data_IF_793790478716
#
_entry.id   IF_793790478716
#
_cell.length_a   1.000
_cell.length_b   1.000
_cell.length_c   1.000
_cell.angle_alpha   90.00
_cell.angle_beta   90.00
_cell.angle_gamma   90.00
#
_symmetry.space_group_name_H-M   'P 1'
#
loop_
_entity.id
_entity.type
_entity.pdbx_description
1 polymer ?
#
# COMPACT_ATOMS: atom_id res chain seq x y z
N UNK A 1 27.93 -20.93 -13.78
CA UNK A 1 27.08 -21.37 -14.44
C UNK A 1 25.76 -21.52 -13.43
N UNK A 2 24.87 -20.41 -13.36
CA UNK A 2 23.70 -19.93 -12.46
C UNK A 2 22.56 -21.39 -13.05
N UNK A 3 21.88 -21.50 -11.86
CA UNK A 3 21.11 -22.55 -11.42
C UNK A 3 19.91 -22.54 -12.13
N UNK A 4 18.87 -22.96 -12.82
CA UNK A 4 18.29 -22.80 -13.91
C UNK A 4 16.91 -23.22 -12.78
N UNK A 5 16.21 -22.20 -11.95
CA UNK A 5 15.16 -22.63 -10.88
C UNK A 5 13.86 -23.56 -11.82
N UNK A 6 13.76 -24.20 -11.28
CA UNK A 6 12.91 -25.50 -12.30
C UNK A 6 11.17 -24.76 -12.28
N UNK A 7 10.77 -24.74 -13.18
CA UNK A 7 9.14 -23.55 -13.33
C UNK A 7 8.29 -24.32 -12.06
N UNK A 8 8.27 -25.46 -11.80
CA UNK A 8 7.25 -26.14 -10.52
C UNK A 8 7.98 -25.39 -9.20
N UNK A 9 8.39 -24.90 -8.87
CA UNK A 9 8.61 -24.52 -7.53
C UNK A 9 8.55 -22.65 -7.10
N UNK A 10 7.79 -21.85 -8.12
CA UNK A 10 7.04 -20.51 -8.16
C UNK A 10 6.20 -20.67 -6.85
N UNK A 11 6.15 -19.52 -5.63
CA UNK A 11 4.80 -19.45 -4.85
C UNK A 11 3.79 -19.19 -6.00
N UNK A 12 2.42 -19.35 -5.53
CA UNK A 12 1.39 -19.08 -6.05
C UNK A 12 1.37 -17.35 -6.25
N UNK A 13 1.42 -16.73 -5.26
CA UNK A 13 1.55 -15.56 -4.61
C UNK A 13 2.91 -14.49 -4.12
N UNK A 14 3.62 -13.66 -4.79
CA UNK A 14 4.42 -12.89 -4.50
C UNK A 14 3.47 -11.40 -4.13
N UNK A 15 4.15 -10.91 -2.89
CA UNK A 15 3.67 -9.81 -2.40
C UNK A 15 5.07 -8.99 -2.19
N UNK A 16 5.17 -7.65 -2.80
CA UNK A 16 6.21 -7.10 -2.49
C UNK A 16 5.89 -5.60 -2.27
N UNK A 17 6.47 -5.06 -1.18
CA UNK A 17 5.85 -3.64 -0.70
C UNK A 17 7.19 -2.91 -1.36
N UNK A 18 5.93 -2.05 -1.81
CA UNK A 18 6.91 -0.79 -2.73
C UNK A 18 7.24 0.54 -2.43
N UNK A 19 6.47 0.67 -1.00
CA UNK A 19 6.81 1.62 0.30
C UNK A 19 5.95 0.98 1.26
N UNK A 20 6.20 1.74 2.25
CA UNK A 20 5.97 1.44 3.72
C UNK A 20 5.71 2.97 4.75
N UNK A 21 5.60 3.43 4.50
CA UNK A 21 5.75 5.15 5.13
C UNK A 21 4.25 6.12 4.26
N UNK A 22 4.37 7.18 5.16
CA UNK A 22 3.70 8.00 5.50
C UNK A 22 3.00 8.48 3.97
N UNK A 23 1.82 9.74 4.41
CA UNK A 23 1.72 10.73 3.45
C UNK A 23 3.02 11.68 3.35
N UNK A 24 4.10 12.04 4.00
CA UNK A 24 5.26 12.34 4.02
C UNK A 24 6.26 11.89 3.47
N UNK A 25 5.81 10.19 3.37
CA UNK A 25 7.50 9.36 3.77
C UNK A 25 8.44 9.34 4.77
N UNK A 26 9.55 8.87 4.49
CA UNK A 26 10.60 9.08 5.67
C UNK A 26 12.31 8.47 4.59
N UNK A 27 13.06 9.89 4.61
CA UNK A 27 13.18 10.98 5.93
C UNK A 27 12.34 12.03 5.72
N UNK A 28 11.63 13.13 7.08
CA UNK A 28 11.29 14.10 6.65
C UNK A 28 12.39 15.08 6.55
N UNK A 29 12.06 16.26 5.12
CA UNK A 29 13.35 16.82 5.06
C UNK A 29 13.60 17.99 6.08
N UNK A 30 12.32 18.49 7.07
CA UNK A 30 12.42 19.37 8.24
C UNK A 30 12.99 18.93 9.00
N UNK A 31 13.21 17.79 9.34
CA UNK A 31 14.22 16.63 10.13
C UNK A 31 15.80 16.52 9.47
N UNK A 32 16.12 16.35 8.55
CA UNK A 32 17.46 16.53 7.85
C UNK A 32 18.05 17.91 7.87
N UNK A 33 17.26 18.68 8.02
CA UNK A 33 17.59 20.74 7.68
C UNK A 33 17.29 21.20 9.65
N UNK A 34 17.20 20.22 10.32
CA UNK A 34 16.66 20.89 11.89
C UNK A 34 17.73 22.03 12.07
N UNK A 35 17.69 23.01 12.87
CA UNK A 35 18.42 23.73 12.97
C UNK A 35 19.51 23.31 14.11
N UNK A 36 20.63 23.63 14.20
CA UNK A 36 21.40 22.32 15.54
C UNK A 36 21.35 22.51 16.76
N UNK A 37 19.76 23.61 17.34
CA UNK A 37 19.20 23.50 18.52
C UNK A 37 18.16 22.82 18.38
N UNK A 38 17.41 22.26 17.92
CA UNK A 38 16.55 21.57 17.51
C UNK A 38 17.21 19.98 17.83
N UNK A 39 16.18 18.96 19.02
CA UNK A 39 16.20 17.24 18.70
C UNK A 39 16.58 17.15 18.05
N UNK A 40 17.63 16.17 17.22
CA UNK A 40 17.61 15.55 16.56
C UNK A 40 16.56 14.02 16.03
N UNK A 41 16.28 14.26 15.09
CA UNK A 41 14.89 12.73 15.22
C UNK A 41 16.24 11.34 14.27
N UNK A 42 16.45 10.60 15.19
CA UNK A 42 17.52 9.89 15.30
C UNK A 42 16.82 8.58 13.80
N UNK A 43 15.63 8.38 13.49
CA UNK A 43 14.84 7.69 12.50
C UNK A 43 14.97 8.49 11.39
N UNK A 44 15.15 9.26 11.19
CA UNK A 44 15.27 9.90 9.85
C UNK A 44 16.68 10.51 9.17
N UNK A 45 17.61 10.47 10.80
CA UNK A 45 18.81 11.03 10.02
C UNK A 45 19.93 9.14 10.35
N UNK A 46 19.11 8.14 10.43
CA UNK A 46 19.20 6.70 10.65
C UNK A 46 19.18 6.68 8.69
N UNK A 47 18.67 7.02 7.86
CA UNK A 47 18.46 7.00 6.51
C UNK A 47 19.72 7.13 5.40
N UNK A 48 20.42 8.36 6.45
CA UNK A 48 21.73 8.44 5.90
C UNK A 48 22.71 7.42 5.67
N UNK A 49 22.75 6.08 6.46
CA UNK A 49 22.98 5.15 6.83
C UNK A 49 22.75 4.08 6.11
N UNK A 50 24.07 2.94 5.54
CA UNK A 50 23.82 1.71 4.97
C UNK A 50 22.55 0.60 6.28
N UNK A 51 22.81 1.05 7.75
CA UNK A 51 22.11 0.45 8.76
C UNK A 51 20.80 0.73 8.60
N UNK A 52 20.54 2.36 8.52
CA UNK A 52 19.19 2.58 8.52
C UNK A 52 18.51 2.56 7.12
N UNK A 53 18.88 1.97 6.07
CA UNK A 53 18.20 1.49 4.78
C UNK A 53 16.96 1.33 5.45
N UNK A 54 16.21 0.42 6.39
CA UNK A 54 14.81 0.29 6.40
C UNK A 54 14.28 0.85 7.09
N UNK A 55 14.85 2.75 7.80
CA UNK A 55 13.97 3.87 7.79
C UNK A 55 13.67 4.47 6.52
N UNK A 56 14.46 4.40 5.39
CA UNK A 56 13.70 5.13 4.19
C UNK A 56 12.35 3.89 3.77
N UNK A 57 11.29 5.09 3.61
CA UNK A 57 9.78 4.66 3.83
C UNK A 57 9.84 5.66 2.36
N UNK A 58 9.09 4.98 1.64
CA UNK A 58 8.09 5.63 0.45
C UNK A 58 6.63 5.55 0.98
N UNK A 59 5.52 6.15 -0.16
CA UNK A 59 4.36 6.23 0.29
C UNK A 59 3.72 4.96 0.08
N UNK A 60 2.99 4.32 1.03
CA UNK A 60 2.11 3.43 0.95
C UNK A 60 1.81 2.20 -0.09
N UNK A 61 2.15 1.48 -0.77
CA UNK A 61 2.33 1.13 -2.20
C UNK A 61 2.72 -0.57 -1.80
N UNK A 62 1.90 -1.11 -2.84
CA UNK A 62 2.26 -2.96 -2.44
C UNK A 62 2.57 -3.39 -4.23
N UNK A 63 2.92 -3.73 -4.93
CA UNK A 63 3.08 -5.06 -6.25
C UNK A 63 3.09 -6.44 -5.44
N UNK A 64 2.32 -7.65 -6.37
CA UNK A 64 1.40 -8.45 -6.18
C UNK A 64 1.92 -9.40 -7.50
N UNK A 65 2.12 -10.41 -7.54
CA UNK A 65 2.53 -10.90 -8.53
C UNK A 65 1.79 -12.18 -8.25
N UNK A 66 0.60 -12.82 -8.87
CA UNK A 66 -0.74 -13.73 -9.01
C UNK A 66 -0.81 -15.15 -10.03
N UNK A 67 -0.25 -16.20 -10.22
CA UNK A 67 -0.75 -17.17 -10.88
C UNK A 67 -2.07 -17.13 -11.19
N UNK A 68 -2.80 -16.87 -12.65
CA UNK A 68 -3.67 -16.86 -12.71
C UNK A 68 -4.29 -18.06 -13.30
N UNK A 69 -5.55 -18.12 -13.58
CA UNK A 69 -6.19 -19.66 -14.01
C UNK A 69 -5.29 -20.03 -15.25
N UNK A 70 -4.97 -19.33 -15.95
CA UNK A 70 -4.08 -19.72 -17.52
C UNK A 70 -2.66 -20.18 -17.39
N UNK A 71 -2.15 -20.12 -15.88
CA UNK A 71 -0.68 -20.12 -15.55
C UNK A 71 0.22 -19.16 -15.89
N UNK A 72 0.01 -18.07 -16.33
CA UNK A 72 0.36 -16.57 -16.39
C UNK A 72 0.70 -15.82 -15.02
N UNK A 73 1.59 -15.41 -14.96
CA UNK A 73 1.96 -14.32 -13.53
C UNK A 73 0.76 -12.91 -14.24
N UNK A 74 -0.24 -12.51 -13.33
CA UNK A 74 -0.93 -11.98 -13.24
C UNK A 74 -0.05 -10.17 -12.45
N UNK A 75 0.06 -8.99 -12.48
CA UNK A 75 0.85 -8.28 -11.69
C UNK A 75 -0.59 -7.27 -11.31
N UNK A 76 -0.25 -7.15 -10.05
CA UNK A 76 -0.95 -5.71 -9.51
C UNK A 76 -0.96 -4.68 -8.49
N UNK A 77 -0.58 -3.92 -8.55
CA UNK A 77 -0.46 -2.78 -7.94
C UNK A 77 -1.31 -1.93 -7.07
N UNK A 78 -1.37 -2.55 -5.85
CA UNK A 78 -2.22 -1.40 -5.02
C UNK A 78 -1.21 -0.06 -4.49
N UNK A 79 -1.98 1.25 -4.94
CA UNK A 79 -1.78 2.36 -4.93
C UNK A 79 -0.38 2.60 -5.62
N UNK A 80 -0.28 4.02 -6.75
CA UNK A 80 0.52 4.56 -7.01
C UNK A 80 0.56 6.43 -6.48
N UNK A 81 1.06 6.38 -5.48
CA UNK A 81 1.42 7.39 -4.78
C UNK A 81 2.72 8.14 -5.63
N UNK A 82 3.17 9.46 -4.49
CA UNK A 82 4.42 10.27 -5.16
C UNK A 82 5.37 9.71 -5.07
N UNK A 83 6.01 8.34 -4.56
CA UNK A 83 7.19 8.23 -4.95
C UNK A 83 7.39 6.56 -5.65
N UNK A 84 6.16 6.37 -6.26
CA UNK A 84 5.63 5.33 -7.09
C UNK A 84 6.91 5.19 -8.41
N UNK A 85 6.92 5.85 -8.70
CA UNK A 85 8.26 5.91 -10.10
C UNK A 85 9.44 5.58 -9.40
N UNK A 86 9.87 6.05 -8.42
CA UNK A 86 11.05 5.86 -7.39
C UNK A 86 11.30 4.51 -7.18
N UNK A 87 10.10 3.96 -6.60
CA UNK A 87 10.04 2.64 -5.87
C UNK A 87 10.09 1.46 -7.30
N UNK A 88 9.47 2.00 -8.15
CA UNK A 88 9.23 1.12 -9.53
C UNK A 88 10.96 1.08 -10.24
N UNK A 89 11.39 2.09 -10.57
CA UNK A 89 12.94 1.97 -10.75
C UNK A 89 14.12 1.57 -10.11
N UNK A 90 13.78 1.22 -8.78
CA UNK A 90 14.67 0.66 -7.98
C UNK A 90 14.29 -1.04 -7.80
N UNK A 91 12.84 -1.37 -8.16
CA UNK A 91 12.31 -2.94 -7.65
C UNK A 91 11.62 -3.70 -8.75
N UNK A 92 11.15 -2.75 -10.12
CA UNK A 92 10.80 -3.91 -10.90
C UNK A 92 12.35 -4.15 -11.37
N UNK A 93 13.03 -3.50 -12.17
CA UNK A 93 14.48 -3.98 -12.53
C UNK A 93 14.55 -5.18 -12.06
N UNK A 94 14.97 -5.22 -10.78
CA UNK A 94 15.76 -6.07 -9.56
C UNK A 94 14.98 -7.03 -9.96
N UNK A 95 13.54 -7.57 -9.52
CA UNK A 95 12.85 -8.48 -9.50
C UNK A 95 11.94 -8.72 -10.58
N UNK A 96 12.46 -7.97 -11.97
CA UNK A 96 12.10 -8.91 -13.41
C UNK A 96 10.62 -8.35 -13.11
N UNK A 97 9.60 -7.40 -12.09
CA UNK A 97 8.30 -7.12 -13.07
C UNK A 97 8.44 -6.18 -14.52
N UNK A 98 7.54 -6.55 -15.29
CA UNK A 98 7.58 -5.59 -16.79
C UNK A 98 6.59 -5.23 -16.88
N UNK A 99 5.78 -5.86 -16.73
CA UNK A 99 4.18 -5.52 -17.20
C UNK A 99 3.46 -5.24 -15.46
N UNK A 100 2.28 -4.34 -15.91
CA UNK A 100 1.11 -3.75 -14.77
C UNK A 100 0.16 -4.32 -15.61
N UNK A 101 -0.76 -5.51 -15.11
CA UNK A 101 -2.10 -6.17 -16.22
C UNK A 101 -3.29 -4.95 -14.63
N UNK A 102 -3.31 -4.37 -13.70
CA UNK A 102 -3.95 -3.96 -12.87
C UNK A 102 -3.51 -2.54 -11.73
N UNK A 103 -4.05 -1.42 -11.90
CA UNK A 103 -3.77 -0.63 -10.70
C UNK A 103 -4.83 -0.81 -9.99
N UNK A 104 -4.70 -0.46 -8.61
CA UNK A 104 -5.81 -0.35 -7.40
C UNK A 104 -6.04 0.58 -6.89
N UNK A 105 -6.43 1.41 -6.63
CA UNK A 105 -6.46 2.59 -5.67
C UNK A 105 -7.00 2.56 -4.25
N UNK A 106 -6.65 3.03 -2.96
CA UNK A 106 -7.45 2.60 -1.99
C UNK A 106 -8.14 3.90 -2.11
N UNK A 107 -7.38 5.08 -2.30
CA UNK A 107 -8.39 5.96 -2.01
C UNK A 107 -7.53 7.21 -2.53
N UNK A 108 -8.21 8.24 -2.31
CA UNK A 108 -7.76 9.48 -3.21
C UNK A 108 -7.22 10.73 -3.00
N UNK A 109 -6.02 10.18 -1.78
CA UNK A 109 -5.47 11.17 -1.24
C UNK A 109 -3.69 10.82 -2.28
N UNK A 110 -2.92 12.06 -2.04
CA UNK A 110 -2.27 12.56 -2.77
C UNK A 110 -0.36 11.26 -3.23
N UNK A 111 -0.92 10.37 -1.55
CA UNK A 111 0.23 9.65 -1.69
C UNK A 111 -0.55 8.42 -1.69
N UNK A 112 -1.47 8.07 -2.03
CA UNK A 112 -2.02 7.18 -2.96
C UNK A 112 -2.36 7.19 -4.37
N UNK A 113 -2.33 8.16 -4.99
CA UNK A 113 -2.86 8.68 -6.68
C UNK A 113 -1.95 9.51 -7.22
N UNK A 114 -0.72 10.23 -6.73
CA UNK A 114 -0.34 11.47 -7.16
C UNK A 114 0.64 10.78 -8.32
N UNK A 115 1.11 9.22 -8.25
CA UNK A 115 1.91 9.11 -9.15
C UNK A 115 0.94 8.05 -10.34
N UNK A 116 0.11 8.34 -10.65
CA UNK A 116 -0.40 8.24 -11.73
C UNK A 116 -0.13 8.37 -13.10
N UNK A 117 0.25 9.67 -13.26
CA UNK A 117 1.71 9.95 -14.61
C UNK A 117 2.67 9.34 -14.68
N UNK A 118 3.24 8.62 -13.78
CA UNK A 118 4.70 7.98 -13.89
C UNK A 118 3.95 6.75 -14.64
N UNK A 119 2.79 5.82 -14.42
CA UNK A 119 2.43 5.04 -15.23
C UNK A 119 2.45 5.43 -17.08
N UNK A 120 2.72 6.41 -17.28
CA UNK A 120 3.28 6.21 -18.90
C UNK A 120 4.49 5.68 -19.40
N UNK A 121 5.19 5.37 -18.35
CA UNK A 121 6.54 4.11 -18.58
C UNK A 121 6.27 3.43 -18.84
N UNK A 122 5.35 2.77 -18.77
CA UNK A 122 4.94 1.44 -19.50
C UNK A 122 3.60 1.75 -20.89
N UNK A 123 3.06 2.74 -20.92
CA UNK A 123 2.05 2.98 -21.87
C UNK A 123 2.32 4.04 -22.98
N UNK A 124 3.81 4.53 -22.82
CA UNK A 124 3.98 5.44 -23.91
C UNK A 124 4.58 4.72 -25.54
N UNK A 125 3.81 5.32 -26.41
CA UNK A 125 4.08 4.87 -27.32
C UNK A 125 3.94 3.15 -27.67
N UNK A 126 3.23 2.53 -26.65
CA UNK A 126 2.64 1.24 -26.82
C UNK A 126 4.00 0.42 -26.04
N UNK A 127 5.30 1.14 -25.39
CA UNK A 127 6.36 0.94 -25.22
C UNK A 127 7.00 -0.95 -24.52
N UNK A 128 5.66 -1.20 -23.26
CA UNK A 128 5.49 -2.18 -22.99
C UNK A 128 4.19 -2.64 -22.75
N UNK A 129 3.46 -1.72 -22.77
CA UNK A 129 1.25 -2.49 -23.16
C UNK A 129 0.68 -1.34 -23.71
N UNK A 130 -0.21 -1.72 -24.04
CA UNK A 130 -1.36 -0.58 -24.72
C UNK A 130 -1.84 0.55 -24.08
N UNK A 131 -1.93 -0.11 -22.61
CA UNK A 131 -3.28 0.76 -21.77
C UNK A 131 -2.66 0.15 -20.77
N UNK A 132 -3.21 0.49 -19.10
CA UNK A 132 -3.16 -0.38 -17.77
C UNK A 132 -4.69 -0.29 -17.55
N UNK A 133 -4.97 -1.15 -16.70
CA UNK A 133 -6.41 -1.25 -15.90
C UNK A 133 -6.65 -0.48 -14.78
N UNK A 134 -7.18 0.59 -14.26
CA UNK A 134 -7.51 1.10 -13.06
C UNK A 134 -8.43 1.18 -12.50
N UNK A 135 -8.62 0.11 -11.38
CA UNK A 135 -9.57 0.06 -10.34
C UNK A 135 -9.88 1.18 -9.40
N UNK A 136 -10.99 1.58 -9.30
CA UNK A 136 -11.27 3.02 -8.24
C UNK A 136 -12.47 2.94 -8.04
N UNK A 137 -12.90 3.70 -6.41
CA UNK A 137 -14.23 3.55 -6.62
C UNK A 137 -14.48 4.80 -6.84
N UNK A 138 -16.05 5.24 -7.28
CA UNK A 138 -16.62 5.94 -7.80
C UNK A 138 -15.95 7.25 -7.23
N UNK A 139 -15.91 7.21 -6.12
CA UNK A 139 -15.01 9.37 -5.15
C UNK A 139 -14.19 8.99 -5.68
N UNK A 140 -12.98 8.36 -5.68
CA UNK A 140 -11.54 8.14 -5.73
C UNK A 140 -11.89 8.45 -7.24
N UNK A 141 -12.87 8.27 -8.24
CA UNK A 141 -12.33 8.66 -9.74
C UNK A 141 -12.86 9.84 -9.76
N UNK A 142 -13.64 10.54 -9.39
CA UNK A 142 -14.23 11.84 -9.90
C UNK A 142 -12.69 12.47 -8.65
N UNK A 143 -12.27 12.51 -7.71
CA UNK A 143 -11.28 13.19 -7.49
C UNK A 143 -10.13 13.37 -8.55
N UNK A 144 -9.50 11.67 -8.97
CA UNK A 144 -8.77 11.77 -9.98
C UNK A 144 -8.97 12.73 -11.11
N UNK A 145 -10.92 12.61 -11.55
CA UNK A 145 -10.97 13.66 -12.94
C UNK A 145 -10.34 15.03 -12.23
N UNK A 146 -10.94 15.54 -11.42
CA UNK A 146 -10.58 17.15 -10.69
C UNK A 146 -9.36 17.12 -10.76
N UNK A 147 -8.29 16.06 -10.68
CA UNK A 147 -7.09 16.57 -10.32
C UNK A 147 -6.08 16.24 -11.53
N UNK A 148 -6.79 15.54 -12.08
CA UNK A 148 -5.82 15.02 -13.42
C UNK A 148 -6.24 14.95 -14.67
N UNK A 149 -7.34 15.71 -14.83
CA UNK A 149 -8.36 15.46 -16.05
C UNK A 149 -7.80 14.97 -17.11
N UNK A 150 -6.76 15.16 -17.87
CA UNK A 150 -5.96 14.89 -18.76
C UNK A 150 -5.74 13.44 -18.54
N UNK A 151 -6.28 12.70 -17.90
CA UNK A 151 -5.81 10.87 -17.49
C UNK A 151 -7.19 10.32 -17.80
N UNK A 152 -8.44 11.61 -17.98
CA UNK A 152 -9.64 10.83 -17.89
C UNK A 152 -10.08 11.33 -18.80
N UNK A 153 -10.33 12.12 -19.89
CA UNK A 153 -10.51 12.93 -21.15
C UNK A 153 -8.96 13.31 -22.01
N UNK A 154 -9.26 12.99 -23.22
CA UNK A 154 -8.02 13.02 -24.38
C UNK A 154 -8.22 14.93 -24.47
N UNK A 155 -9.61 15.22 -23.98
CA UNK A 155 -9.29 16.60 -24.88
C UNK A 155 -8.68 17.90 -23.50
N UNK A 156 -8.12 17.49 -22.61
CA UNK A 156 -7.76 18.14 -21.71
C UNK A 156 -6.16 17.61 -21.67
N UNK A 157 -5.71 16.82 -22.96
CA UNK A 157 -4.09 16.16 -22.65
C UNK A 157 -3.54 17.01 -23.61
N UNK A 158 -3.01 18.45 -22.79
CA UNK A 158 -1.74 19.39 -23.24
C UNK A 158 -0.52 18.87 -23.36
N UNK A 159 -0.21 18.89 -24.72
CA UNK A 159 0.67 18.74 -25.28
C UNK A 159 1.61 19.68 -25.09
N UNK A 160 2.55 19.32 -24.12
CA UNK A 160 4.22 19.38 -24.38
C UNK A 160 5.20 19.46 -25.11
N UNK A 161 4.22 19.75 -26.65
CA UNK A 161 5.49 19.32 -27.73
C UNK A 161 4.12 18.81 -28.64
N UNK A 162 3.32 19.78 -29.50
CA UNK A 162 3.23 19.69 -31.41
C UNK A 162 2.10 18.80 -31.39
N UNK A 163 0.62 18.80 -30.66
CA UNK A 163 -0.46 18.53 -30.95
C UNK A 163 -0.85 18.33 -32.26
N UNK A 164 -1.01 17.28 -33.08
CA UNK A 164 -2.32 16.90 -33.82
C UNK A 164 -3.63 16.16 -33.50
N UNK A 165 -4.40 16.98 -33.75
CA UNK A 165 -5.69 16.87 -33.52
C UNK A 165 -6.31 15.89 -34.89
N UNK A 166 -6.70 14.60 -34.45
CA UNK A 166 -7.63 14.14 -35.35
C UNK A 166 -9.08 13.59 -34.48
N UNK A 167 -10.15 14.50 -34.87
CA UNK A 167 -10.91 14.20 -34.81
C UNK A 167 -11.72 13.03 -36.08
N UNK A 168 -12.27 11.85 -35.52
CA UNK A 168 -12.76 10.96 -37.42
C UNK A 168 -14.34 10.81 -36.79
N UNK A 169 -15.29 11.90 -37.28
CA UNK A 169 -16.12 10.84 -38.30
C UNK A 169 -15.71 10.75 -39.78
N UNK A 170 -16.09 9.61 -40.05
CA UNK A 170 -15.17 8.19 -41.30
C UNK A 170 -15.19 9.38 -42.43
N UNK A 171 -13.81 9.50 -42.72
CA UNK A 171 -13.29 9.04 -44.66
C UNK A 171 -11.79 8.91 -44.27
N UNK A 172 -11.79 8.49 -45.18
CA UNK A 172 -10.21 7.55 -45.53
C UNK A 172 -9.12 8.75 -45.57
N UNK A 173 -8.13 8.56 -45.02
CA UNK A 173 -6.57 10.02 -45.67
C UNK A 173 -5.61 9.05 -45.22
N UNK A 174 -4.90 8.62 -46.33
CA UNK A 174 -2.99 7.95 -46.24
C UNK A 174 -2.74 8.71 -44.58
N UNK A 175 -1.74 7.34 -45.04
CA UNK A 175 -0.37 7.56 -44.20
C UNK A 175 0.27 8.52 -44.11
N UNK A 176 0.66 8.68 -42.29
CA UNK A 176 1.76 9.81 -41.75
C UNK A 176 2.43 9.16 -40.90
N UNK A 177 3.25 8.64 -41.11
CA UNK A 177 4.35 8.15 -39.61
C UNK A 177 4.44 8.48 -38.37
N UNK A 178 4.10 7.53 -37.11
CA UNK A 178 4.45 7.58 -35.88
C UNK A 178 4.54 8.82 -35.08
N UNK A 179 3.30 9.50 -34.98
CA UNK A 179 3.33 10.59 -33.90
C UNK A 179 2.76 9.57 -32.63
N UNK A 180 3.64 9.02 -31.72
CA UNK A 180 2.84 8.23 -30.39
C UNK A 180 2.20 8.86 -29.55
N UNK A 181 1.17 8.47 -28.86
CA UNK A 181 0.71 8.84 -27.28
C UNK A 181 1.33 9.52 -26.33
N UNK A 182 1.33 10.11 -26.15
CA UNK A 182 2.29 10.96 -25.00
C UNK A 182 1.40 11.56 -23.56
N UNK A 183 0.34 10.49 -23.37
CA UNK A 183 -0.16 10.40 -21.50
C UNK A 183 -0.29 8.70 -21.93
N UNK A 184 -0.79 8.16 -20.10
CA UNK A 184 -0.51 7.38 -19.67
C UNK A 184 -2.16 6.62 -20.71
N UNK A 185 -2.42 5.35 -20.91
CA UNK A 185 -3.61 5.25 -21.30
C UNK A 185 -3.93 4.31 -20.40
N UNK A 186 -5.36 4.45 -19.88
CA UNK A 186 -6.01 3.72 -19.11
C UNK A 186 -6.92 3.10 -19.20
N UNK A 187 -7.64 1.97 -18.73
CA UNK A 187 -9.11 1.42 -18.72
C UNK A 187 -9.55 1.69 -16.97
N UNK A 188 -10.66 2.64 -16.97
CA UNK A 188 -10.86 2.70 -15.76
C UNK A 188 -12.33 2.10 -15.46
N UNK A 189 -12.03 1.57 -14.00
CA UNK A 189 -12.72 -0.07 -13.60
C UNK A 189 -13.74 0.58 -12.60
N UNK A 190 -14.70 0.99 -12.09
CA UNK A 190 -15.53 1.42 -10.97
C UNK A 190 -15.70 0.35 -10.07
N UNK A 191 -15.13 0.24 -8.87
CA UNK A 191 -15.31 -1.24 -7.64
C UNK A 191 -16.30 -0.35 -6.58
N UNK A 192 -17.05 -1.44 -6.00
CA UNK A 192 -18.01 -1.28 -5.11
C UNK A 192 -17.09 -1.94 -3.83
N UNK A 193 -17.83 -1.58 -2.83
CA UNK A 193 -17.67 -2.01 -0.87
C UNK A 193 -18.26 -3.55 -1.32
N UNK A 194 -17.39 -4.51 -1.17
CA UNK A 194 -18.34 -5.84 -0.60
C UNK A 194 -18.64 -6.57 -1.96
N UNK A 195 -18.47 -6.12 -3.09
CA UNK A 195 -18.21 -6.88 -4.45
C UNK A 195 -17.28 -7.04 -4.98
N UNK A 196 -16.96 -8.70 -4.85
CA UNK A 196 -15.86 -8.91 -5.68
C UNK A 196 -15.99 -8.57 -7.17
N UNK A 197 -14.90 -8.87 -7.53
CA UNK A 197 -14.47 -9.19 -8.86
C UNK A 197 -13.33 -9.53 -9.19
N UNK A 198 -13.44 -10.33 -10.70
CA UNK A 198 -12.06 -10.80 -11.12
C UNK A 198 -11.16 -9.40 -12.00
N UNK A 199 -9.90 -9.82 -11.66
CA UNK A 199 -8.30 -8.65 -12.75
C UNK A 199 -8.89 -9.41 -14.08
N UNK A 200 -9.44 -8.89 -15.06
CA UNK A 200 -10.42 -8.88 -16.44
C UNK A 200 -10.93 -10.35 -16.88
N UNK A 201 -9.82 -11.66 -17.08
CA UNK A 201 -10.30 -12.73 -16.93
C UNK A 201 -9.08 -13.65 -16.33
N UNK A 202 -8.15 -12.95 -15.62
CA UNK A 202 -7.30 -13.95 -15.27
C UNK A 202 -6.88 -14.98 -14.24
N UNK A 203 -8.69 -15.01 -13.61
CA UNK A 203 -8.96 -15.66 -12.44
C UNK A 203 -8.59 -15.34 -11.29
N UNK A 204 -7.74 -13.71 -11.30
CA UNK A 204 -7.31 -13.15 -9.86
C UNK A 204 -8.66 -12.41 -9.20
N UNK A 205 -9.04 -13.11 -8.17
CA UNK A 205 -10.68 -12.24 -7.31
C UNK A 205 -9.92 -11.17 -6.32
N UNK A 206 -10.61 -10.50 -6.47
CA UNK A 206 -10.70 -9.41 -5.22
C UNK A 206 -11.87 -8.39 -4.92
N UNK A 207 -11.86 -8.67 -3.56
CA UNK A 207 -13.00 -8.28 -2.50
C UNK A 207 -12.34 -7.25 -1.61
N UNK A 208 -12.93 -5.48 -2.58
CA UNK A 208 -12.42 -4.68 -2.09
C UNK A 208 -13.77 -4.66 -0.37
N UNK A 209 -13.69 -3.44 0.42
CA UNK A 209 -14.19 -3.33 1.33
C UNK A 209 -14.07 -2.07 2.19
N UNK A 210 -14.75 -1.65 2.83
CA UNK A 210 -14.78 0.25 3.25
C UNK A 210 -13.59 0.00 4.47
N UNK A 211 -12.96 0.48 5.41
CA UNK A 211 -12.57 1.28 6.47
C UNK A 211 -12.41 2.37 6.39
N UNK A 212 -12.38 3.12 7.78
CA UNK A 212 -12.56 4.68 8.12
C UNK A 212 -11.30 4.84 8.17
N UNK A 213 -11.04 6.56 7.75
CA UNK A 213 -9.92 7.18 8.07
C UNK A 213 -10.44 8.56 8.57
N UNK A 214 -10.05 9.34 9.39
CA UNK A 214 -10.68 10.63 9.73
C UNK A 214 -12.02 9.45 10.63
N UNK A 215 -12.39 10.88 12.21
CA UNK A 215 -13.06 10.65 13.74
C UNK A 215 -14.68 10.19 12.99
N UNK A 216 -14.83 8.97 13.73
CA UNK A 216 -16.21 8.80 14.49
C UNK A 216 -16.55 8.78 15.98
N UNK A 217 -15.49 9.25 16.54
CA UNK A 217 -15.50 9.83 18.22
C UNK A 217 -16.01 11.50 18.41
N UNK A 218 -17.21 10.87 19.12
CA UNK A 218 -17.91 12.46 19.46
C UNK A 218 -16.81 12.93 20.42
N UNK A 219 -16.31 13.97 20.30
CA UNK A 219 -15.58 14.64 21.53
C UNK A 219 -16.26 14.57 22.69
N UNK A 220 -15.84 13.99 23.76
CA UNK A 220 -16.93 13.96 24.82
C UNK A 220 -15.92 15.17 26.00
N UNK A 221 -16.33 16.01 25.47
CA UNK A 221 -15.95 17.02 27.10
C UNK A 221 -15.36 18.48 26.30
N UNK A 222 -16.62 19.29 25.74
CA UNK A 222 -16.13 20.86 25.78
C UNK A 222 -17.55 21.12 25.52
N UNK A 223 -18.44 22.40 26.84
CA UNK A 223 -19.55 22.82 26.68
C UNK A 223 -19.12 24.49 25.98
N UNK A 224 -18.77 24.48 24.49
CA UNK A 224 -18.67 25.24 23.84
C UNK A 224 -19.84 25.18 22.80
N UNK A 225 -21.09 26.43 22.56
CA UNK A 225 -22.24 26.71 21.96
C UNK A 225 -22.39 26.61 20.86
N UNK A 226 -21.53 26.18 20.21
CA UNK A 226 -21.20 25.69 18.76
C UNK A 226 -21.41 24.57 18.21
N UNK A 227 -22.04 23.57 17.17
CA UNK A 227 -22.19 22.50 16.92
C UNK A 227 -20.98 22.01 16.69
N UNK A 228 -20.03 21.49 16.63
CA UNK A 228 -19.27 20.96 15.91
C UNK A 228 -19.69 20.85 14.55
N UNK A 229 -18.87 21.15 13.22
CA UNK A 229 -19.05 20.49 12.12
C UNK A 229 -19.29 19.22 11.92
N UNK A 230 -20.03 18.72 11.28
CA UNK A 230 -20.36 17.49 11.02
C UNK A 230 -19.20 16.52 10.70
N UNK A 231 -18.47 16.03 10.85
CA UNK A 231 -17.30 15.65 10.28
C UNK A 231 -17.46 14.32 9.72
N UNK A 232 -17.93 13.58 8.09
CA UNK A 232 -18.07 12.65 7.62
C UNK A 232 -16.45 11.96 7.89
N UNK A 233 -16.73 10.26 8.03
CA UNK A 233 -15.45 9.37 7.83
C UNK A 233 -15.25 9.55 6.65
N UNK A 234 -13.64 9.62 6.03
CA UNK A 234 -13.15 9.44 4.91
C UNK A 234 -12.71 8.07 4.69
N UNK A 235 -13.51 7.86 3.14
CA UNK A 235 -13.35 5.78 3.38
C UNK A 235 -12.43 5.46 2.53
N UNK A 236 -11.35 4.79 2.66
CA UNK A 236 -10.39 3.94 2.01
C UNK A 236 -10.59 2.65 2.22
N UNK A 237 -10.27 2.15 0.96
CA UNK A 237 -10.91 0.64 0.94
C UNK A 237 -9.95 -0.38 1.18
N UNK A 238 -9.88 -1.23 1.89
CA UNK A 238 -8.89 -2.70 2.16
C UNK A 238 -9.28 -3.33 1.11
N UNK A 239 -8.70 -4.88 0.93
CA UNK A 239 -8.83 -5.95 -0.10
C UNK A 239 -8.78 -6.97 0.40
N UNK A 240 -9.36 -7.64 0.44
CA UNK A 240 -9.28 -9.01 0.06
C UNK A 240 -9.00 -9.67 -0.75
N UNK A 241 -7.79 -10.26 -0.97
CA UNK A 241 -7.14 -10.59 -2.19
C UNK A 241 -7.06 -12.84 -2.55
N UNK A 242 -7.28 -12.77 -3.07
CA UNK A 242 -7.58 -14.49 -3.23
C UNK A 242 -7.68 -15.64 -1.88
N UNK A 243 -8.09 -14.88 -1.16
CA UNK A 243 -8.78 -15.36 0.02
C UNK A 243 -7.88 -15.96 0.84
N UNK A 244 -6.54 -15.34 0.60
CA UNK A 244 -4.93 -15.50 0.82
C UNK A 244 -4.45 -13.97 1.75
N UNK A 245 -4.46 -12.67 0.98
CA UNK A 245 -4.08 -11.31 1.57
C UNK A 245 -5.00 -10.35 1.93
N UNK A 246 -5.35 -10.18 3.21
CA UNK A 246 -5.93 -8.89 3.56
C UNK A 246 -5.00 -7.93 3.52
N UNK A 247 -5.23 -7.14 2.83
CA UNK A 247 -4.08 -5.52 2.80
C UNK A 247 -5.40 -4.28 3.12
N UNK A 248 -4.97 -3.63 4.22
CA UNK A 248 -5.38 -2.60 4.89
C UNK A 248 -4.58 -1.33 5.13
N UNK A 249 -4.35 -0.95 4.83
CA UNK A 249 -3.89 0.78 4.91
C UNK A 249 -4.26 1.93 4.99
N UNK A 250 -4.41 2.88 5.41
CA UNK A 250 -4.48 4.60 5.91
C UNK A 250 -5.89 4.26 6.62
N UNK A 251 -6.08 3.30 7.93
CA UNK A 251 -7.26 3.33 8.33
C UNK A 251 -7.01 3.77 9.99
N UNK A 252 -8.40 4.10 10.38
CA UNK A 252 -8.24 4.48 12.17
C UNK A 252 -9.46 3.42 12.92
N UNK A 253 -10.30 3.17 11.97
CA UNK A 253 -10.99 2.04 12.46
C UNK A 253 -11.88 1.28 11.38
N UNK A 254 -11.77 -0.14 11.60
CA UNK A 254 -12.42 -0.75 10.85
C UNK A 254 -13.89 -0.97 11.17
N UNK A 255 -15.05 -0.89 10.34
CA UNK A 255 -16.66 -0.71 10.65
C UNK A 255 -16.95 -2.23 10.87
N UNK A 256 -18.14 -2.58 11.62
CA UNK A 256 -18.34 -3.95 12.17
C UNK A 256 -19.27 -4.67 11.35
N UNK A 257 -19.46 -4.51 10.10
CA UNK A 257 -19.70 -5.24 8.77
C UNK A 257 -18.44 -4.74 8.11
N UNK A 258 -17.87 -4.99 7.97
CA UNK A 258 -16.51 -4.99 7.64
C UNK A 258 -15.82 -5.82 8.49
N UNK A 259 -15.73 -6.24 9.93
CA UNK A 259 -15.40 -7.13 10.39
C UNK A 259 -15.90 -8.32 10.09
N UNK A 260 -17.40 -8.45 10.24
CA UNK A 260 -18.22 -9.41 9.83
C UNK A 260 -17.78 -10.04 8.58
N UNK A 261 -17.35 -9.51 7.75
CA UNK A 261 -16.34 -9.98 6.34
C UNK A 261 -15.44 -10.58 6.36
N UNK A 262 -14.50 -9.93 7.30
CA UNK A 262 -12.96 -10.36 7.37
C UNK A 262 -12.77 -11.68 8.29
N UNK A 263 -14.02 -11.92 9.19
CA UNK A 263 -14.49 -13.09 10.29
C UNK A 263 -14.40 -14.22 9.85
N UNK A 264 -15.05 -13.94 8.37
CA UNK A 264 -15.67 -14.84 7.27
C UNK A 264 -15.03 -15.54 6.33
N UNK A 265 -13.75 -14.34 6.15
CA UNK A 265 -13.04 -15.23 5.35
C UNK A 265 -11.91 -16.44 5.87
N UNK A 266 -10.78 -16.98 5.31
CA UNK A 266 -10.07 -17.86 5.46
C UNK A 266 -9.39 -17.87 6.82
N UNK A 267 -9.47 -19.11 7.96
CA UNK A 267 -8.66 -19.02 8.88
C UNK A 267 -7.66 -20.33 8.94
N UNK A 268 -6.47 -20.22 9.28
CA UNK A 268 -6.01 -19.29 9.44
C UNK A 268 -5.70 -18.23 8.21
N UNK A 269 -5.66 -16.77 8.26
CA UNK A 269 -5.47 -16.34 6.77
C UNK A 269 -3.98 -16.09 6.44
N UNK A 270 -3.51 -16.60 5.61
CA UNK A 270 -2.10 -16.49 5.33
C UNK A 270 -1.49 -15.70 5.85
N UNK A 271 -1.56 -14.13 4.65
CA UNK A 271 -1.02 -12.91 5.50
C UNK A 271 -1.98 -11.42 5.41
N UNK A 272 -1.41 -11.00 6.22
CA UNK A 272 -2.46 -9.36 6.63
C UNK A 272 -1.32 -8.60 6.44
N UNK A 273 -1.76 -7.53 5.63
CA UNK A 273 -0.87 -6.73 5.48
C UNK A 273 -2.06 -5.41 6.77
N UNK A 274 -1.17 -4.41 7.31
CA UNK A 274 -1.61 -3.79 8.37
C UNK A 274 -1.40 -2.04 8.86
N UNK A 275 -2.16 -1.44 8.81
CA UNK A 275 -1.98 0.27 9.12
C UNK A 275 -1.66 0.37 10.67
N UNK A 276 -0.31 0.84 11.00
CA UNK A 276 0.36 1.23 11.83
C UNK A 276 0.91 2.34 12.14
N UNK A 277 0.73 3.53 12.21
CA UNK A 277 1.16 4.91 12.21
C UNK A 277 2.52 5.16 13.23
N UNK A 278 2.07 5.06 14.61
CA UNK A 278 2.85 5.07 15.60
C UNK A 278 2.13 4.29 16.69
N UNK A 279 3.05 4.42 17.97
CA UNK A 279 2.46 4.11 19.44
C UNK A 279 1.44 4.44 19.47
N UNK A 280 0.96 5.69 19.92
CA UNK A 280 -0.18 6.27 19.70
C UNK A 280 -0.96 6.33 18.72
N UNK A 281 -2.74 5.93 18.90
CA UNK A 281 -3.92 6.43 17.50
C UNK A 281 -3.28 7.41 17.03
N UNK A 282 -4.14 7.80 16.01
CA UNK A 282 -4.03 9.57 14.95
C UNK A 282 -5.57 9.12 14.94
N UNK A 283 -6.18 10.32 14.50
CA UNK A 283 -7.29 10.27 13.46
C UNK A 283 -7.90 9.89 12.68
N UNK A 284 -6.50 9.47 12.29
CA UNK A 284 -6.76 8.73 10.70
C UNK A 284 -5.74 7.15 10.64
N UNK A 285 -5.03 7.07 11.65
CA UNK A 285 -4.46 5.85 11.38
C UNK A 285 -4.40 5.00 12.74
N UNK A 286 -4.34 3.44 12.94
CA UNK A 286 -4.39 3.03 13.78
C UNK A 286 -3.10 2.86 14.60
N UNK A 287 -2.90 2.92 15.24
CA UNK A 287 -1.85 2.97 16.65
C UNK A 287 -1.53 1.59 17.10
N UNK A 288 -0.54 1.38 17.91
CA UNK A 288 0.33 -0.20 17.50
C UNK A 288 -0.77 -1.04 18.58
N UNK A 289 -1.71 -0.44 19.36
CA UNK A 289 -2.48 -1.24 19.98
C UNK A 289 -3.82 -1.67 19.60
N UNK A 290 -3.95 -0.68 18.40
CA UNK A 290 -5.30 -1.10 18.03
C UNK A 290 -4.43 -2.11 16.93
N UNK A 291 -3.71 -2.22 16.36
CA UNK A 291 -3.06 -3.11 15.14
C UNK A 291 -3.09 -3.83 15.65
N UNK A 292 -2.12 -4.68 16.86
CA UNK A 292 -2.53 -5.80 17.73
C UNK A 292 -3.63 -6.38 18.49
N UNK A 293 -4.70 -5.54 18.94
CA UNK A 293 -5.85 -5.72 18.90
C UNK A 293 -6.46 -6.63 17.92
N UNK A 294 -6.07 -6.36 16.39
CA UNK A 294 -7.28 -6.80 15.86
C UNK A 294 -6.37 -8.02 14.82
N UNK A 295 -4.90 -7.62 14.88
CA UNK A 295 -3.81 -9.47 14.93
C UNK A 295 -4.82 -10.48 15.61
N UNK A 296 -4.67 -10.31 16.73
CA UNK A 296 -5.46 -11.18 17.92
C UNK A 296 -7.08 -11.24 17.32
N UNK A 297 -7.76 -10.52 16.81
CA UNK A 297 -8.82 -10.76 16.33
C UNK A 297 -9.02 -11.85 15.25
N UNK A 298 -8.45 -11.37 13.95
CA UNK A 298 -8.33 -11.80 13.06
C UNK A 298 -7.35 -13.28 13.03
N UNK A 299 -6.66 -13.36 14.32
CA UNK A 299 -5.83 -14.50 14.09
C UNK A 299 -5.12 -15.11 12.31
N UNK A 300 -3.77 -14.16 11.64
CA UNK A 300 -3.14 -14.51 11.02
C UNK A 300 -2.29 -15.38 10.78
N UNK A 301 -1.81 -15.75 10.09
CA UNK A 301 -0.59 -16.62 9.86
C UNK A 301 1.11 -15.84 10.17
N UNK A 302 0.89 -15.10 9.27
CA UNK A 302 1.86 -13.91 9.37
C UNK A 302 0.82 -12.37 9.28
N UNK A 303 1.51 -11.42 9.82
CA UNK A 303 1.27 -9.80 9.98
C UNK A 303 2.13 -8.89 9.74
N UNK A 304 2.16 -8.26 8.99
CA UNK A 304 3.21 -7.45 8.54
C UNK A 304 2.38 -5.89 8.45
N UNK A 305 3.14 -4.77 9.43
CA UNK A 305 2.38 -3.43 9.68
C UNK A 305 2.83 -3.04 8.11
N UNK A 306 2.72 -1.41 8.04
CA UNK A 306 2.36 -0.58 7.03
C UNK A 306 2.48 0.88 7.82
N UNK A 307 2.76 2.32 6.42
CA UNK A 307 1.89 3.44 7.03
C UNK A 307 2.56 3.91 8.23
N UNK A 308 4.35 3.66 8.15
CA UNK A 308 4.79 4.04 9.75
C UNK A 308 5.22 5.92 9.49
N UNK A 309 5.32 6.15 10.61
CA UNK A 309 6.05 7.70 10.64
C UNK A 309 7.12 7.43 11.44
N UNK A 310 8.11 8.39 11.43
CA UNK A 310 9.21 8.69 11.80
C UNK A 310 9.54 8.92 13.32
N UNK A 311 8.35 8.45 14.02
CA UNK A 311 8.51 8.23 15.62
C UNK A 311 9.31 6.90 15.68
N UNK A 312 9.15 5.94 15.03
CA UNK A 312 9.40 4.57 15.70
C UNK A 312 10.60 3.89 14.67
N UNK A 313 11.55 3.88 14.94
CA UNK A 313 12.37 2.91 13.68
C UNK A 313 12.01 1.49 13.48
N UNK A 314 12.69 0.86 12.42
CA UNK A 314 12.35 0.09 11.64
C UNK A 314 12.45 -1.21 13.14
N UNK A 315 13.86 -1.03 13.67
CA UNK A 315 14.29 -1.75 14.86
C UNK A 315 13.88 -1.59 16.37
N UNK A 316 13.34 -1.30 15.94
CA UNK A 316 12.21 -0.78 17.57
C UNK A 316 10.66 -1.46 17.52
N UNK A 317 10.22 -1.47 16.00
CA UNK A 317 9.10 -2.18 15.80
C UNK A 317 9.01 -3.35 15.55
N UNK A 318 10.41 -3.80 14.96
CA UNK A 318 10.83 -4.93 15.19
C UNK A 318 11.01 -5.82 16.77
N UNK A 319 11.56 -5.02 17.71
CA UNK A 319 11.52 -5.71 18.99
C UNK A 319 9.89 -5.23 19.40
N UNK A 320 9.46 -4.40 19.12
CA UNK A 320 7.51 -4.61 19.44
C UNK A 320 7.13 -5.69 19.07
N UNK A 321 7.05 -5.63 18.05
CA UNK A 321 6.96 -6.98 17.31
C UNK A 321 6.75 -8.35 17.79
N UNK A 322 8.19 -8.65 18.36
CA UNK A 322 8.47 -9.59 19.06
C UNK A 322 7.93 -9.57 20.11
N UNK A 323 7.59 -8.73 21.10
CA UNK A 323 7.37 -8.88 22.28
C UNK A 323 5.77 -9.07 22.10
N UNK A 324 5.26 -8.90 21.41
CA UNK A 324 3.82 -9.10 20.75
C UNK A 324 3.53 -10.59 20.52
N UNK A 325 4.58 -11.32 20.23
CA UNK A 325 4.98 -12.96 20.13
C UNK A 325 5.77 -13.32 21.07
N UNK A 326 5.23 -13.09 22.26
CA UNK A 326 5.56 -13.85 23.63
C UNK A 326 6.97 -13.73 23.70
N UNK A 327 7.94 -13.17 22.98
CA UNK A 327 9.42 -13.34 23.59
C UNK A 327 9.35 -11.69 24.37
N UNK A 328 10.13 -12.27 25.45
CA UNK A 328 10.26 -11.27 26.62
C UNK A 328 12.10 -11.73 27.02
N UNK A 329 13.22 -12.16 25.91
CA UNK A 329 14.34 -12.26 25.94
C UNK A 329 15.03 -11.11 26.07
N UNK A 330 14.57 -9.70 25.48
CA UNK A 330 15.45 -8.68 25.60
C UNK A 330 15.27 -8.06 27.16
N UNK A 331 16.50 -8.14 27.81
CA UNK A 331 16.63 -7.43 29.03
C UNK A 331 16.46 -5.85 28.52
N UNK A 332 15.49 -5.07 29.75
CA UNK A 332 14.82 -4.25 30.02
C UNK A 332 15.81 -3.05 30.10
N UNK A 333 17.05 -3.26 30.25
CA UNK A 333 18.13 -2.38 31.02
C UNK A 333 18.31 -1.78 29.60
N UNK A 334 18.54 -2.39 28.21
CA UNK A 334 19.25 -1.61 27.12
C UNK A 334 18.32 -1.48 26.32
N UNK A 335 16.80 -1.37 26.11
CA UNK A 335 15.44 -1.10 25.65
C UNK A 335 15.44 1.12 25.72
N UNK A 336 15.05 1.01 24.20
CA UNK A 336 14.59 2.60 23.69
C UNK A 336 13.70 2.55 24.77
N UNK A 337 13.09 4.11 25.06
CA UNK A 337 12.08 4.63 25.84
C UNK A 337 11.13 3.85 24.82
N UNK A 338 11.32 4.04 23.33
CA UNK A 338 9.76 3.53 22.50
C UNK A 338 9.53 2.04 22.43
N UNK A 339 10.91 1.28 22.90
CA UNK A 339 10.74 -0.17 22.80
C UNK A 339 10.16 -0.44 24.14
N UNK A 340 10.30 0.32 25.61
CA UNK A 340 9.47 -0.24 26.34
C UNK A 340 8.24 0.62 26.70
N UNK A 341 7.83 1.56 26.16
CA UNK A 341 6.21 1.95 26.13
C UNK A 341 5.62 1.51 25.18
N UNK A 342 6.33 0.76 24.10
CA UNK A 342 5.28 0.23 22.94
C UNK A 342 5.12 -1.13 23.24
N UNK A 343 5.75 -2.25 24.22
CA UNK A 343 5.79 -3.34 24.44
C UNK A 343 4.81 -3.80 25.98
N UNK A 344 5.13 -2.41 26.54
CA UNK A 344 3.81 -2.42 27.38
C UNK A 344 3.02 -2.07 27.09
N UNK A 345 2.26 -1.58 26.47
CA UNK A 345 0.91 -1.50 25.26
C UNK A 345 0.47 -2.47 24.85
N UNK A 346 1.23 -3.46 24.60
CA UNK A 346 0.69 -4.97 24.02
C UNK A 346 1.27 -6.38 24.67
N UNK A 347 1.46 -6.14 25.77
CA UNK A 347 2.13 -6.89 26.55
C UNK A 347 0.95 -8.08 26.96
N UNK A 348 -0.29 -8.04 26.98
CA UNK A 348 -1.41 -8.33 27.24
C UNK A 348 -2.46 -9.13 26.30
N UNK A 349 -2.53 -10.53 26.14
CA UNK A 349 -3.51 -11.09 25.03
C UNK A 349 -2.71 -12.07 24.73
N UNK A 350 -3.59 -12.87 23.89
CA UNK A 350 -2.67 -13.93 22.94
C UNK A 350 -1.45 -13.61 22.37
N UNK A 351 -0.26 -14.71 22.02
CA UNK A 351 1.37 -14.35 21.52
C UNK A 351 0.52 -14.40 19.78
N UNK A 352 1.12 -13.62 18.91
CA UNK A 352 0.46 -13.20 17.67
C UNK A 352 2.07 -12.66 16.72
N UNK A 353 2.09 -13.61 15.54
CA UNK A 353 3.07 -13.17 14.92
C UNK A 353 3.02 -11.58 14.23
N UNK A 354 3.52 -10.40 14.05
CA UNK A 354 3.30 -9.38 13.85
C UNK A 354 4.90 -8.71 13.82
N UNK A 355 5.22 -8.15 12.59
CA UNK A 355 6.61 -7.62 12.25
C UNK A 355 6.50 -6.53 10.91
N UNK A 356 7.18 -5.51 11.44
CA UNK A 356 7.25 -4.16 10.38
C UNK A 356 7.64 -4.19 8.40
N UNK A 357 6.85 -4.27 7.81
CA UNK A 357 7.32 -4.11 6.91
C UNK A 357 8.73 -3.05 6.30
N UNK A 358 8.95 -3.31 5.12
CA UNK A 358 10.17 -2.30 4.92
C UNK A 358 10.08 -2.15 3.08
N UNK A 359 10.18 -1.14 2.52
CA UNK A 359 10.14 -0.85 1.41
C UNK A 359 11.76 -1.76 0.56
N UNK A 360 10.69 -2.49 -0.47
CA UNK A 360 11.37 -3.92 -1.18
C UNK A 360 11.58 -5.17 -0.57
N UNK A 361 10.71 -5.75 0.73
CA UNK A 361 10.34 -6.45 1.36
C UNK A 361 9.82 -7.35 0.26
N UNK A 362 10.19 -8.66 0.28
CA UNK A 362 8.80 -9.30 -0.47
C UNK A 362 8.54 -10.84 0.42
N UNK A 363 7.21 -11.17 0.48
CA UNK A 363 6.57 -12.27 1.28
C UNK A 363 5.90 -13.16 0.12
N UNK A 364 6.27 -14.58 0.31
CA UNK A 364 5.95 -15.40 -0.84
C UNK A 364 4.91 -16.23 0.29
N UNK A 365 3.33 -16.78 -0.24
CA UNK A 365 2.55 -17.84 0.22
C UNK A 365 2.76 -18.52 -1.14
N UNK A 366 2.58 -19.73 -0.71
CA UNK A 366 2.98 -21.56 -1.45
C UNK A 366 1.57 -21.79 -1.38
N UNK A 367 0.75 -22.77 -2.48
CA UNK A 367 -0.34 -23.48 -2.82
C UNK A 367 -0.88 -24.11 -0.87
N UNK A 368 0.10 -24.48 -0.13
CA UNK A 368 -0.68 -24.85 1.08
C UNK A 368 -0.51 -23.88 2.14
N UNK A 369 -0.41 -22.36 1.91
CA UNK A 369 -0.75 -20.90 2.53
C UNK A 369 0.64 -21.16 3.71
N UNK A 370 1.27 -22.05 3.29
CA UNK A 370 3.15 -21.31 4.06
C UNK A 370 3.31 -20.46 3.75
N UNK A 371 3.82 -19.37 4.52
CA UNK A 371 4.02 -17.88 4.42
C UNK A 371 5.44 -17.96 4.48
N UNK A 372 6.51 -17.51 4.00
CA UNK A 372 8.10 -17.06 3.96
C UNK A 372 8.22 -15.79 3.50
N UNK A 373 9.49 -15.07 4.27
CA UNK A 373 9.73 -14.08 3.53
C UNK A 373 11.20 -13.87 3.64
N UNK A 374 11.89 -12.67 2.86
CA UNK A 374 13.43 -12.25 3.09
C UNK A 374 14.15 -12.09 4.21
N UNK A 375 13.34 -11.52 5.08
CA UNK A 375 14.47 -11.19 6.55
C UNK A 375 13.49 -11.86 7.83
N UNK A 376 12.49 -12.14 7.82
CA UNK A 376 12.59 -12.57 9.27
C UNK A 376 12.26 -14.34 9.65
N UNK A 377 12.10 -15.22 8.73
CA UNK A 377 12.03 -16.35 7.60
C UNK A 377 14.01 -17.48 7.74
#
# INVERSE_FOLDING_TARGET
MGSIVSPSNTPPIELLFLGTGTSSSIPHLDCLTAPPNREPCLTCLSTLTPEGKKNIRRNTSAALRISGKDGKTTTVVIDVGKNFQAAAVEWFPKYGLREIDAVIITHAHADAMNGLDDLRGWTLGGAIQTHIDVYVSLSTFHEVQRSFPYLVSKEFASGGGDVSCSFVYSVIIFDMHHRGKQVPDFEWHIIEDKVPFEIKDTGVQITPFIGWSSPVRPLSGTCCSNAPPKIHPYLCFGFLIQDTIIYISDVSLIPDDTWALLESAKKPMPVLVLDCLRLRSHMSHMGIQEAVAAVRRLNPSRTYLTGFSHDISHDEYVTIGKAAGGDSSKDTTHMSIVERRGTEMIREGKPVWIRPSYDGLRVFVSNDDSVIDETYD
#
